data_IF_150340816824
#
_entry.id   IF_150340816824
#
_cell.length_a   1.000
_cell.length_b   1.000
_cell.length_c   1.000
_cell.angle_alpha   90.00
_cell.angle_beta   90.00
_cell.angle_gamma   90.00
#
_symmetry.space_group_name_H-M   'P 1'
#
loop_
_entity.id
_entity.type
_entity.pdbx_description
1 polymer ?
#
# COMPACT_ATOMS: atom_id res chain seq x y z
N UNK A 1 9.61 -26.33 -20.61
CA UNK A 1 8.51 -25.53 -19.05
C UNK A 1 7.90 -24.21 -19.67
N UNK A 2 6.41 -24.29 -19.28
CA UNK A 2 5.32 -23.50 -19.81
C UNK A 2 5.53 -22.30 -18.97
N UNK A 3 6.40 -21.44 -19.15
CA UNK A 3 6.17 -20.08 -18.61
C UNK A 3 5.09 -19.64 -18.50
N UNK A 4 4.12 -19.07 -17.40
CA UNK A 4 2.82 -18.80 -17.04
C UNK A 4 2.91 -17.39 -17.59
N UNK A 5 1.87 -16.79 -18.60
CA UNK A 5 1.71 -15.22 -18.97
C UNK A 5 1.24 -14.87 -17.13
N UNK A 6 1.73 -13.50 -17.19
CA UNK A 6 1.50 -12.40 -15.99
C UNK A 6 -0.31 -12.46 -15.84
N UNK A 7 -0.88 -12.92 -16.96
CA UNK A 7 -2.79 -12.88 -16.95
C UNK A 7 -2.78 -14.26 -15.73
N UNK A 8 -2.20 -15.49 -16.77
CA UNK A 8 -2.23 -16.71 -16.02
C UNK A 8 -1.49 -16.91 -14.31
N UNK A 9 -0.75 -15.90 -14.04
CA UNK A 9 -0.34 -16.25 -12.70
C UNK A 9 -0.94 -15.28 -11.59
N UNK A 10 -1.58 -14.20 -12.24
CA UNK A 10 -2.71 -13.74 -10.59
C UNK A 10 -3.35 -14.74 -10.47
N UNK A 11 -4.54 -15.22 -11.05
CA UNK A 11 -4.92 -16.30 -9.63
C UNK A 11 -4.18 -17.24 -8.84
N UNK A 12 -2.80 -17.39 -9.47
CA UNK A 12 -2.08 -18.27 -8.61
C UNK A 12 -1.65 -17.25 -7.40
N UNK A 13 -1.05 -16.49 -7.57
CA UNK A 13 -1.11 -15.40 -6.42
C UNK A 13 -2.08 -15.17 -5.44
N UNK A 14 -3.19 -14.65 -6.32
CA UNK A 14 -4.38 -14.70 -5.35
C UNK A 14 -4.52 -15.70 -4.50
N UNK A 15 -4.55 -16.92 -4.81
CA UNK A 15 -4.48 -18.23 -4.29
C UNK A 15 -3.99 -18.56 -2.98
N UNK A 16 -2.31 -17.86 -3.25
CA UNK A 16 -1.50 -18.10 -2.34
C UNK A 16 -2.07 -17.17 -1.36
N UNK A 17 -2.47 -15.81 -1.74
CA UNK A 17 -1.99 -14.55 -0.76
C UNK A 17 -3.62 -15.08 0.33
N UNK A 18 -4.49 -15.56 -0.27
CA UNK A 18 -6.09 -15.91 0.49
C UNK A 18 -5.99 -17.37 0.78
N UNK A 19 -4.88 -17.84 0.79
CA UNK A 19 -4.88 -19.08 1.48
C UNK A 19 -4.99 -19.07 3.19
N UNK A 20 -5.61 -19.98 4.29
CA UNK A 20 -5.93 -19.95 5.64
C UNK A 20 -4.40 -19.53 6.61
N UNK A 21 -3.27 -20.03 5.81
CA UNK A 21 -1.89 -20.18 6.37
C UNK A 21 -0.90 -18.73 5.94
N UNK A 22 -1.80 -17.85 5.09
CA UNK A 22 -0.92 -17.12 4.42
C UNK A 22 -0.30 -16.49 5.19
N UNK A 23 -0.92 -15.86 6.27
CA UNK A 23 -0.30 -14.65 7.35
C UNK A 23 0.67 -15.53 8.46
N UNK A 24 1.01 -16.87 8.27
CA UNK A 24 1.83 -17.09 9.48
C UNK A 24 3.09 -16.89 9.34
N UNK A 25 4.14 -16.71 10.75
CA UNK A 25 5.36 -16.46 10.27
C UNK A 25 6.47 -17.12 9.25
N UNK A 26 6.05 -18.25 8.98
CA UNK A 26 6.61 -18.96 8.08
C UNK A 26 6.10 -18.57 6.53
N UNK A 27 5.01 -18.26 6.23
CA UNK A 27 4.39 -18.13 5.07
C UNK A 27 4.46 -16.60 4.53
N UNK A 28 4.28 -15.91 5.74
CA UNK A 28 3.93 -14.10 5.82
C UNK A 28 5.04 -13.05 4.47
N UNK A 29 6.47 -14.07 4.05
CA UNK A 29 7.39 -13.12 3.39
C UNK A 29 7.19 -13.87 1.91
N UNK A 30 6.66 -15.30 1.57
CA UNK A 30 5.89 -15.26 0.42
C UNK A 30 4.78 -14.92 0.06
N UNK A 31 3.67 -14.86 1.23
CA UNK A 31 2.54 -13.79 0.70
C UNK A 31 2.92 -12.10 0.24
N UNK A 32 3.71 -11.61 1.11
CA UNK A 32 3.88 -10.43 0.75
C UNK A 32 4.45 -10.35 -0.62
N UNK A 33 5.57 -11.40 -1.33
CA UNK A 33 6.01 -10.94 -2.36
C UNK A 33 5.36 -11.30 -3.49
N UNK A 34 4.27 -12.40 -2.93
CA UNK A 34 2.23 -12.11 -3.99
C UNK A 34 1.71 -11.56 -3.96
N UNK A 35 1.83 -10.67 -3.10
CA UNK A 35 1.14 -9.21 -2.98
C UNK A 35 1.65 -8.22 -4.43
N UNK A 36 3.49 -7.96 -3.11
CA UNK A 36 3.76 -6.85 -4.43
C UNK A 36 3.74 -7.49 -5.85
N UNK A 37 4.00 -8.55 -6.05
CA UNK A 37 3.72 -9.19 -7.90
C UNK A 37 2.29 -8.71 -8.45
N UNK A 38 1.39 -9.26 -7.88
CA UNK A 38 0.14 -8.51 -7.90
C UNK A 38 0.28 -7.09 -8.27
N UNK A 39 0.48 -6.77 -7.53
CA UNK A 39 0.81 -4.82 -7.68
C UNK A 39 1.49 -4.59 -8.83
N UNK A 40 3.22 -4.93 -9.21
CA UNK A 40 3.65 -4.88 -10.05
C UNK A 40 2.94 -5.34 -11.34
N UNK A 41 2.11 -6.10 -11.62
CA UNK A 41 1.21 -6.75 -12.79
C UNK A 41 0.25 -5.76 -12.93
N UNK A 42 -0.13 -5.09 -11.87
CA UNK A 42 -0.87 -4.18 -12.44
C UNK A 42 -0.70 -2.60 -12.42
N UNK A 43 0.44 -2.30 -11.96
CA UNK A 43 1.48 -1.32 -12.45
C UNK A 43 1.81 -1.08 -13.93
N UNK A 44 2.68 -2.44 -14.05
CA UNK A 44 3.49 -2.23 -15.52
C UNK A 44 2.63 -3.19 -16.76
N UNK A 45 1.93 -3.81 -16.40
CA UNK A 45 0.94 -4.85 -17.47
C UNK A 45 -0.31 -4.60 -17.02
N UNK A 46 -1.07 -3.63 -16.99
CA UNK A 46 -2.95 -3.49 -16.65
C UNK A 46 -3.15 -4.06 -17.72
N UNK A 47 -3.27 -4.45 -18.96
CA UNK A 47 -3.71 -4.89 -19.69
C UNK A 47 -3.70 -6.78 -19.51
N UNK A 48 -2.88 -6.93 -18.63
CA UNK A 48 -3.03 -8.51 -18.36
C UNK A 48 -3.73 -8.86 -17.36
N UNK A 49 -5.00 -7.41 -16.37
CA UNK A 49 -5.42 -7.82 -14.85
C UNK A 49 -6.71 -7.24 -15.18
N UNK A 50 -7.71 -7.42 -14.11
CA UNK A 50 -8.91 -6.48 -14.38
C UNK A 50 -8.51 -5.57 -13.21
N UNK A 51 -7.93 -4.70 -13.49
CA UNK A 51 -7.51 -3.44 -12.01
C UNK A 51 -8.68 -3.04 -11.58
N UNK A 52 -9.83 -2.71 -11.88
CA UNK A 52 -10.96 -2.52 -11.07
C UNK A 52 -11.12 -3.16 -10.20
N UNK A 53 -11.40 -4.93 -10.75
CA UNK A 53 -11.89 -5.80 -9.71
C UNK A 53 -10.81 -5.93 -8.77
N UNK A 54 -9.31 -6.07 -8.88
CA UNK A 54 -8.26 -6.89 -8.16
C UNK A 54 -7.54 -5.39 -7.10
N UNK A 55 -7.72 -3.94 -7.82
CA UNK A 55 -7.53 -3.01 -6.80
C UNK A 55 -7.84 -2.87 -5.81
N UNK A 56 -9.51 -3.01 -5.23
CA UNK A 56 -9.82 -2.71 -4.02
C UNK A 56 -9.15 -4.09 -3.00
N UNK A 57 -9.42 -5.18 -3.58
CA UNK A 57 -8.79 -6.22 -2.83
C UNK A 57 -7.09 -5.73 -2.70
N UNK A 58 -5.73 -6.05 -3.37
CA UNK A 58 -4.94 -5.67 -3.08
C UNK A 58 -4.73 -4.06 -2.47
N UNK A 59 -5.27 -3.28 -2.61
CA UNK A 59 -5.23 -2.08 -1.35
C UNK A 59 -5.41 -2.83 -0.01
N UNK A 60 -6.68 -3.76 0.51
CA UNK A 60 -6.97 -4.23 1.75
C UNK A 60 -5.54 -5.22 2.34
N UNK A 61 -4.60 -5.59 1.87
CA UNK A 61 -3.85 -6.74 1.85
C UNK A 61 -2.28 -5.55 2.25
N UNK A 62 -2.51 -4.54 2.02
CA UNK A 62 -1.57 -3.56 2.89
C UNK A 62 -1.56 -3.17 3.72
N UNK A 63 -0.52 -2.94 5.07
CA UNK A 63 0.72 -2.54 4.55
C UNK A 63 1.66 -4.05 4.06
N UNK A 64 3.09 -3.86 3.84
CA UNK A 64 3.85 -4.97 3.47
C UNK A 64 4.87 -4.41 4.99
N UNK A 65 5.02 -5.24 5.95
CA UNK A 65 6.21 -5.24 6.75
C UNK A 65 7.39 -6.11 7.14
N UNK A 66 7.18 -7.48 6.49
CA UNK A 66 8.26 -8.22 6.69
C UNK A 66 9.62 -8.30 5.04
N UNK A 67 8.90 -8.00 4.18
CA UNK A 67 10.03 -7.72 3.20
C UNK A 67 9.71 -6.27 2.61
N UNK A 68 10.95 -5.47 3.05
CA UNK A 68 11.28 -4.47 2.97
C UNK A 68 10.98 -3.74 1.96
N UNK A 69 12.01 -4.67 1.00
CA UNK A 69 12.16 -4.01 -0.20
C UNK A 69 10.55 -3.91 -1.29
N UNK A 70 9.86 -4.93 -1.35
CA UNK A 70 8.88 -5.40 -1.48
C UNK A 70 7.36 -4.18 -1.21
N UNK A 71 7.90 -3.93 0.64
CA UNK A 71 6.84 -2.85 0.74
C UNK A 71 7.30 -1.79 0.25
N UNK A 72 8.44 -1.12 -0.37
CA UNK A 72 9.34 0.36 -1.22
C UNK A 72 7.66 0.09 -2.32
N UNK A 73 8.41 -0.86 -3.04
CA UNK A 73 7.94 -1.27 -4.32
C UNK A 73 6.24 -1.19 -4.11
N UNK A 74 5.70 -1.70 -3.17
CA UNK A 74 3.68 -1.45 -3.32
C UNK A 74 3.38 0.00 -2.88
N UNK A 75 4.16 0.75 -1.88
CA UNK A 75 3.84 2.26 -1.87
C UNK A 75 4.42 2.39 -3.14
N UNK A 76 5.40 2.83 -3.29
CA UNK A 76 5.19 3.50 -4.81
C UNK A 76 3.95 3.43 -5.59
N UNK A 77 3.85 1.99 -5.97
CA UNK A 77 2.48 2.12 -6.74
C UNK A 77 1.56 2.79 -5.74
N UNK A 78 1.14 2.50 -4.67
CA UNK A 78 -0.24 3.49 -4.23
C UNK A 78 0.01 4.59 -4.11
N UNK A 79 1.40 5.14 -4.10
CA UNK A 79 1.38 6.33 -4.37
C UNK A 79 1.23 7.16 -6.24
N UNK A 80 1.22 6.67 -6.79
CA UNK A 80 1.15 6.92 -8.67
C UNK A 80 -0.52 6.38 -8.26
N UNK A 81 -1.23 5.76 -7.54
CA UNK A 81 -2.67 5.64 -7.80
C UNK A 81 -2.97 6.84 -6.71
N UNK A 82 -2.74 7.33 -5.88
CA UNK A 82 -2.98 8.78 -4.91
C UNK A 82 -2.47 9.87 -6.23
N UNK A 83 -1.44 9.73 -6.40
CA UNK A 83 -1.36 11.12 -7.26
C UNK A 83 -2.16 11.19 -8.64
N UNK A 84 -2.47 10.02 -8.99
CA UNK A 84 -3.51 9.94 -10.47
C UNK A 84 -5.01 10.47 -10.07
N UNK A 85 -5.11 10.30 -8.49
CA UNK A 85 -6.53 10.71 -8.12
C UNK A 85 -7.16 9.45 -8.38
N UNK A 86 -6.77 8.25 -8.12
CA UNK A 86 -7.62 6.75 -8.56
C UNK A 86 -9.19 6.49 -7.68
N UNK A 87 -10.21 7.23 -8.02
CA UNK A 87 -11.15 6.64 -7.48
C UNK A 87 -11.63 5.62 -6.83
N UNK A 88 -11.19 4.30 -7.60
CA UNK A 88 -11.34 3.37 -6.71
C UNK A 88 -9.96 3.11 -5.27
N UNK A 89 -8.85 3.73 -5.34
CA UNK A 89 -7.60 3.90 -3.95
C UNK A 89 -8.77 5.01 -2.84
N UNK A 90 -9.13 6.28 -3.39
CA UNK A 90 -9.16 7.16 -2.98
C UNK A 90 -10.53 7.03 -2.26
N UNK A 91 -11.77 6.46 -3.02
CA UNK A 91 -13.27 5.65 -2.44
C UNK A 91 -13.55 7.23 -2.70
N UNK A 92 -15.08 7.26 -3.19
CA UNK A 92 -16.20 8.42 -3.09
C UNK A 92 -15.74 9.62 -1.83
N UNK A 93 -15.69 10.79 -2.27
CA UNK A 93 -15.41 11.67 -1.49
C UNK A 93 -13.97 11.44 -0.35
N UNK A 94 -13.10 10.71 -1.05
CA UNK A 94 -11.77 10.46 -0.53
C UNK A 94 -12.09 9.44 0.79
N UNK A 95 -12.84 8.73 0.95
CA UNK A 95 -13.66 8.13 1.94
C UNK A 95 -12.15 7.11 2.59
N UNK A 96 -11.68 6.63 1.77
CA UNK A 96 -10.18 5.53 1.74
C UNK A 96 -8.87 6.52 2.61
N UNK A 97 -9.30 7.97 2.34
CA UNK A 97 -8.10 8.34 2.94
C UNK A 97 -7.60 7.75 4.37
N UNK A 98 -8.26 7.54 5.05
CA UNK A 98 -8.19 7.27 6.89
C UNK A 98 -7.23 5.80 6.80
N UNK A 99 -7.91 5.31 6.07
CA UNK A 99 -7.13 3.77 5.77
C UNK A 99 -5.85 3.95 5.13
N UNK A 100 -5.63 4.71 4.25
CA UNK A 100 -4.18 5.06 3.63
C UNK A 100 -3.52 5.85 5.01
N UNK A 101 -3.87 6.63 5.42
CA UNK A 101 -3.15 7.10 6.31
C UNK A 101 -2.60 5.85 7.50
N UNK A 102 -3.05 4.76 7.99
CA UNK A 102 -2.86 3.97 8.69
C UNK A 102 -2.10 2.78 8.16
N UNK A 103 -2.31 2.47 6.73
CA UNK A 103 -1.22 1.96 6.34
C UNK A 103 0.07 2.77 5.71
N UNK A 104 0.67 3.75 5.60
CA UNK A 104 1.32 4.10 6.06
C UNK A 104 1.85 4.55 7.17
N UNK A 105 1.46 4.88 8.27
CA UNK A 105 1.89 5.04 9.68
C UNK A 105 2.30 3.97 9.94
N UNK A 106 1.90 3.00 9.36
CA UNK A 106 1.97 1.38 9.81
C UNK A 106 3.54 0.96 9.40
N UNK A 107 3.56 1.40 8.13
CA UNK A 107 4.72 1.20 7.50
C UNK A 107 6.21 1.68 7.52
N UNK A 108 5.53 3.09 7.94
CA UNK A 108 6.81 3.58 9.21
C UNK A 108 7.36 3.30 10.48
N UNK A 109 6.09 2.71 10.78
CA UNK A 109 6.20 2.40 12.19
C UNK A 109 6.90 0.90 12.59
N UNK A 110 6.81 -0.43 11.72
CA UNK A 110 7.40 -1.05 11.31
C UNK A 110 8.98 -1.38 10.95
N UNK A 111 9.56 -0.10 9.94
CA UNK A 111 10.91 0.50 9.48
C UNK A 111 10.61 -0.51 8.00
N UNK A 112 9.18 -0.72 7.23
CA UNK A 112 9.17 -1.24 6.17
C UNK A 112 9.42 0.05 5.06
N UNK A 113 9.18 1.29 5.00
CA UNK A 113 9.62 2.50 5.11
C UNK A 113 9.99 3.49 5.31
N UNK A 114 11.76 3.89 5.00
CA UNK A 114 12.68 4.39 5.21
C UNK A 114 12.58 5.76 5.34
N UNK A 115 13.18 6.80 5.69
CA UNK A 115 13.60 8.38 5.38
C UNK A 115 13.87 8.26 3.79
N UNK A 116 14.80 7.51 3.48
CA UNK A 116 15.99 7.61 2.64
C UNK A 116 15.21 6.86 0.87
N UNK A 117 14.22 6.08 1.78
CA UNK A 117 13.30 5.63 0.26
C UNK A 117 12.67 6.85 -0.28
N UNK A 118 12.81 6.35 -1.99
CA UNK A 118 11.99 7.83 -3.07
C UNK A 118 10.42 7.88 -2.90
N UNK A 119 10.13 6.64 -2.13
CA UNK A 119 8.42 6.78 -1.89
C UNK A 119 7.92 8.05 -0.43
N UNK A 120 9.27 7.61 0.31
CA UNK A 120 9.25 8.72 1.64
C UNK A 120 8.70 9.78 1.33
N UNK A 121 9.59 10.79 0.40
CA UNK A 121 9.15 11.94 0.02
C UNK A 121 7.33 12.31 -0.43
N UNK A 122 7.09 11.44 -1.25
CA UNK A 122 5.88 11.24 -2.24
C UNK A 122 4.68 11.03 -0.83
N UNK A 123 5.19 9.85 -0.17
CA UNK A 123 4.20 9.60 1.45
C UNK A 123 3.77 11.09 1.82
N UNK A 124 5.12 11.74 2.41
CA UNK A 124 5.09 12.85 3.27
C UNK A 124 4.17 13.78 2.53
N UNK A 125 4.13 14.46 1.15
CA UNK A 125 3.45 14.97 0.22
C UNK A 125 2.11 14.99 0.29
N UNK A 126 1.69 13.68 0.32
CA UNK A 126 -0.12 12.90 0.53
C UNK A 126 -0.77 13.60 1.73
N UNK A 127 0.39 13.16 2.93
CA UNK A 127 -0.01 13.59 4.08
C UNK A 127 -0.16 15.28 4.32
N UNK A 128 0.51 16.27 3.61
CA UNK A 128 0.67 17.44 3.66
C UNK A 128 -0.62 17.90 3.15
N UNK A 129 -0.81 17.35 2.00
CA UNK A 129 -1.81 17.84 0.81
C UNK A 129 -3.33 17.75 1.88
N UNK A 130 -3.62 16.65 2.76
CA UNK A 130 -4.40 16.25 3.96
C UNK A 130 -4.76 17.21 4.84
N UNK A 131 -3.38 17.69 5.55
CA UNK A 131 -3.21 18.28 6.32
C UNK A 131 -3.91 19.77 6.13
N UNK A 132 -3.64 20.17 4.80
CA UNK A 132 -4.45 22.01 4.29
C UNK A 132 -6.06 21.98 4.59
N UNK A 133 -6.73 20.28 4.39
CA UNK A 133 -8.40 19.89 4.85
C UNK A 133 -8.49 19.57 6.05
N UNK A 134 -8.49 20.87 6.96
CA UNK A 134 -8.68 20.29 8.17
C UNK A 134 -9.24 19.73 8.58
N UNK A 135 -10.99 19.27 8.14
CA UNK A 135 -11.70 18.07 8.93
C UNK A 135 -11.17 16.92 8.79
N UNK A 136 -10.91 16.76 7.13
CA UNK A 136 -10.38 15.35 6.90
C UNK A 136 -8.98 15.03 7.24
N UNK A 137 -8.12 15.72 7.52
CA UNK A 137 -7.32 16.01 8.81
C UNK A 137 -7.46 15.24 9.90
N UNK A 138 -8.34 15.85 10.26
CA UNK A 138 -8.94 15.63 11.87
C UNK A 138 -9.14 13.77 11.92
N UNK A 139 -10.18 13.64 11.42
CA UNK A 139 -10.63 12.04 10.80
C UNK A 139 -9.58 11.25 10.70
N UNK A 140 -8.69 11.88 9.25
CA UNK A 140 -7.54 10.44 9.49
C UNK A 140 -6.84 10.32 10.65
N UNK A 141 -6.68 11.08 11.61
CA UNK A 141 -5.62 11.54 12.81
C UNK A 141 -6.22 10.14 13.74
N UNK A 142 -7.19 10.97 13.81
CA UNK A 142 -8.18 9.84 15.12
C UNK A 142 -8.75 8.31 14.38
N UNK A 143 -8.26 7.84 13.42
CA UNK A 143 -7.49 6.55 13.40
C UNK A 143 -6.38 6.28 13.73
N UNK A 144 -5.72 6.95 13.99
CA UNK A 144 -4.13 6.46 14.64
C UNK A 144 -3.60 6.62 16.19
N UNK A 145 -3.29 5.64 16.56
CA UNK A 145 -2.71 5.82 17.73
C UNK A 145 -1.56 6.23 17.80
N UNK A 146 -1.14 6.58 19.30
CA UNK A 146 -0.21 7.59 19.29
C UNK A 146 1.10 7.11 18.38
N UNK A 147 1.79 6.11 18.89
CA UNK A 147 2.79 5.22 18.16
C UNK A 147 2.54 5.89 16.46
N UNK A 148 1.32 5.58 15.60
CA UNK A 148 1.23 5.79 14.19
C UNK A 148 1.31 7.43 14.38
N UNK A 149 0.48 8.14 14.70
CA UNK A 149 0.70 9.57 14.93
C UNK A 149 2.37 9.97 15.07
N UNK A 150 2.92 9.84 16.14
CA UNK A 150 4.73 9.91 16.12
C UNK A 150 5.36 9.74 14.83
N UNK A 151 4.46 8.54 13.97
CA UNK A 151 5.42 8.02 12.76
C UNK A 151 5.18 8.64 11.95
N UNK A 152 3.96 9.64 11.65
CA UNK A 152 3.50 10.74 10.68
C UNK A 152 4.60 11.75 10.66
N UNK A 153 4.24 11.89 11.98
CA UNK A 153 5.53 13.53 12.56
C UNK A 153 6.40 13.28 12.27
N UNK A 154 7.07 11.88 12.40
CA UNK A 154 8.53 11.92 12.19
C UNK A 154 8.76 11.77 10.43
N UNK A 155 7.24 11.00 9.68
CA UNK A 155 7.93 11.32 8.21
C UNK A 155 7.78 12.69 7.70
N UNK A 156 7.11 13.24 8.66
CA UNK A 156 6.87 14.96 7.70
C UNK A 156 7.79 15.79 8.34
N UNK A 157 8.77 15.33 8.93
CA UNK A 157 9.91 16.40 9.42
C UNK A 157 11.15 15.99 8.78
N UNK A 158 10.98 14.79 8.12
CA UNK A 158 12.08 13.97 7.84
C UNK A 158 12.23 13.89 5.87
N UNK A 159 11.14 13.96 5.77
CA UNK A 159 10.79 13.92 4.18
C UNK A 159 11.01 14.91 3.29
#
# INVERSE_FOLDING_TARGET
MIIATPREALPLLVGVIQSPDSKVKENVNATENCISAVGKVMRFRPECANVNEILPHWHSWLPLNEDKEEAVHTFDFLCDLIESNNPIVLGPDNANLPKIFQIIAEGVTNESVKSEDACSKRLANVIRQVQGSGGLWTQCVAMLNETQQKAIQDLLNTA
#
